data_IF_741259408259
#
_entry.id   IF_741259408259
#
_cell.length_a   1.000
_cell.length_b   1.000
_cell.length_c   1.000
_cell.angle_alpha   90.00
_cell.angle_beta   90.00
_cell.angle_gamma   90.00
#
_symmetry.space_group_name_H-M   'P 1'
#
loop_
_entity.id
_entity.type
_entity.pdbx_description
1 polymer ?
#
# COMPACT_ATOMS: atom_id res chain seq x y z
N UNK A 1 20.86 13.84 9.62
CA UNK A 1 20.13 14.87 8.53
C UNK A 1 20.14 16.26 9.48
N UNK A 2 20.09 17.45 9.17
CA UNK A 2 19.77 17.89 9.75
C UNK A 2 18.06 18.60 9.71
N UNK A 3 17.60 19.77 9.79
CA UNK A 3 15.91 20.16 9.27
C UNK A 3 16.14 20.50 7.79
N UNK A 4 17.59 21.16 7.28
CA UNK A 4 17.74 21.45 5.83
C UNK A 4 17.21 20.44 5.01
N UNK A 5 17.47 18.78 5.21
CA UNK A 5 17.66 17.85 4.58
C UNK A 5 15.93 17.14 4.04
N UNK A 6 15.04 17.90 5.09
CA UNK A 6 13.73 17.32 4.76
C UNK A 6 12.95 18.80 4.43
N UNK A 7 13.20 19.87 4.18
CA UNK A 7 12.96 20.77 3.66
C UNK A 7 12.94 21.04 2.29
N UNK A 8 11.76 20.62 1.09
CA UNK A 8 11.34 20.85 0.17
C UNK A 8 11.58 22.28 -0.87
N UNK A 9 12.31 22.75 -0.88
CA UNK A 9 11.67 24.20 -1.97
C UNK A 9 11.65 24.40 -3.24
N UNK A 10 10.26 24.83 -3.57
CA UNK A 10 10.09 24.63 -4.69
C UNK A 10 8.81 25.76 -4.92
N UNK A 11 8.95 26.57 -6.49
CA UNK A 11 8.10 27.75 -6.75
C UNK A 11 7.25 27.85 -6.33
N UNK A 12 6.06 27.01 -5.30
CA UNK A 12 5.09 27.22 -4.73
C UNK A 12 5.24 27.79 -3.03
N UNK A 13 6.47 27.47 -2.83
CA UNK A 13 7.52 27.96 -1.51
C UNK A 13 8.07 26.84 -0.61
N UNK A 14 7.92 26.78 0.54
CA UNK A 14 9.02 25.74 0.98
C UNK A 14 8.50 25.07 2.11
N UNK A 15 8.65 24.00 2.21
CA UNK A 15 8.01 22.97 2.75
C UNK A 15 8.92 21.68 3.29
N UNK A 16 8.48 21.89 4.78
CA UNK A 16 9.08 20.98 5.89
C UNK A 16 8.50 19.32 5.56
N UNK A 17 8.93 18.36 4.82
CA UNK A 17 8.51 17.04 4.82
C UNK A 17 9.26 15.79 5.38
N UNK A 18 8.52 14.98 5.74
CA UNK A 18 8.54 13.76 6.68
C UNK A 18 8.20 12.21 6.53
N UNK A 19 9.07 11.70 6.20
CA UNK A 19 8.36 9.71 5.96
C UNK A 19 7.88 9.41 6.47
N UNK A 20 6.70 8.68 6.28
CA UNK A 20 6.13 7.47 7.15
C UNK A 20 6.37 6.42 6.86
N UNK A 21 6.24 5.49 7.83
CA UNK A 21 6.64 5.78 9.49
C UNK A 21 7.91 6.04 9.64
N UNK A 22 7.86 6.72 10.77
CA UNK A 22 8.93 8.15 11.18
C UNK A 22 10.52 6.93 11.26
N UNK A 23 11.66 7.40 11.41
CA UNK A 23 12.62 6.50 11.53
C UNK A 23 13.43 7.36 11.83
N UNK A 24 14.42 7.11 12.81
CA UNK A 24 15.71 7.23 13.42
C UNK A 24 17.01 7.61 12.36
N UNK A 25 17.18 8.66 12.50
CA UNK A 25 17.78 9.06 11.46
C UNK A 25 17.59 8.34 9.54
N UNK A 26 16.57 8.97 9.82
CA UNK A 26 15.95 8.57 8.10
C UNK A 26 17.21 9.56 7.26
N UNK A 27 17.64 8.90 5.93
CA UNK A 27 18.31 8.88 5.12
C UNK A 27 17.67 9.49 3.66
N UNK A 28 16.38 9.09 3.36
CA UNK A 28 15.71 9.37 2.43
C UNK A 28 14.98 10.67 2.40
N UNK A 29 14.68 11.37 1.45
CA UNK A 29 13.31 12.21 1.32
C UNK A 29 12.16 11.93 1.10
N UNK A 30 11.36 12.79 1.55
CA UNK A 30 9.89 12.33 1.20
C UNK A 30 9.27 12.85 0.02
N UNK A 31 10.07 13.27 -1.11
CA UNK A 31 10.11 13.67 -2.49
C UNK A 31 10.89 13.09 -3.14
N UNK A 32 10.76 13.02 -3.96
CA UNK A 32 11.73 12.89 -5.18
C UNK A 32 12.27 13.79 -6.31
N UNK A 33 12.88 13.46 -7.02
CA UNK A 33 13.35 14.90 -8.02
C UNK A 33 12.36 14.89 -9.26
N UNK A 34 10.88 13.62 -9.51
CA UNK A 34 9.93 14.11 -9.88
C UNK A 34 8.63 14.49 -9.87
N UNK A 35 8.64 14.70 -8.41
CA UNK A 35 7.75 15.99 -7.70
C UNK A 35 8.40 17.40 -7.41
N UNK A 36 9.78 17.30 -7.52
CA UNK A 36 10.19 18.30 -8.03
C UNK A 36 9.59 18.89 -9.31
N UNK A 37 10.25 18.40 -10.56
CA UNK A 37 9.52 18.36 -11.81
C UNK A 37 8.28 19.02 -12.04
N UNK A 38 7.27 18.13 -11.46
CA UNK A 38 5.58 18.41 -11.68
C UNK A 38 5.54 20.13 -11.17
N UNK A 39 6.32 20.55 -10.04
CA UNK A 39 6.06 21.29 -9.23
C UNK A 39 6.38 22.69 -10.27
N UNK A 40 7.79 22.53 -10.91
CA UNK A 40 8.32 23.48 -11.98
C UNK A 40 7.19 23.64 -12.73
N UNK A 41 6.86 22.11 -13.58
CA UNK A 41 5.74 22.56 -14.92
C UNK A 41 4.73 23.66 -14.60
N UNK A 42 3.62 23.15 -13.46
CA UNK A 42 2.59 23.28 -12.94
C UNK A 42 2.90 24.74 -12.86
N UNK A 43 4.13 25.47 -12.15
CA UNK A 43 4.81 26.84 -11.77
C UNK A 43 4.61 27.56 -13.34
N UNK A 44 5.03 27.31 -14.06
CA UNK A 44 5.22 27.39 -16.00
C UNK A 44 4.26 28.20 -16.19
N UNK A 45 2.86 27.24 -16.10
CA UNK A 45 1.76 26.97 -16.35
C UNK A 45 0.51 27.81 -15.95
N UNK A 46 0.97 28.17 -15.11
CA UNK A 46 0.38 29.44 -14.10
C UNK A 46 -1.39 28.64 -13.78
N UNK A 47 -1.37 28.05 -13.65
CA UNK A 47 -3.01 27.21 -13.56
C UNK A 47 -4.07 27.88 -12.31
N UNK A 48 -5.25 28.32 -12.90
CA UNK A 48 -5.68 29.52 -12.20
C UNK A 48 -6.43 28.67 -10.92
N UNK A 49 -6.77 29.79 -10.46
CA UNK A 49 -7.17 29.29 -8.55
C UNK A 49 -8.25 28.27 -8.42
N UNK A 50 -9.17 28.58 -9.38
CA UNK A 50 -10.51 27.51 -9.68
C UNK A 50 -10.16 25.80 -10.32
N UNK A 51 -8.86 25.81 -10.38
CA UNK A 51 -8.69 24.88 -11.26
C UNK A 51 -8.64 23.60 -10.12
N UNK A 52 -9.74 22.36 -10.82
CA UNK A 52 -10.19 21.07 -10.17
C UNK A 52 -8.32 20.47 -11.03
N UNK A 53 -8.12 19.87 -9.73
CA UNK A 53 -6.74 19.08 -9.57
C UNK A 53 -6.60 17.82 -8.79
N UNK A 54 -6.63 16.79 -9.71
CA UNK A 54 -6.50 15.47 -8.87
C UNK A 54 -5.01 15.15 -9.03
N UNK A 55 -4.44 14.22 -7.93
CA UNK A 55 -3.15 13.92 -7.68
C UNK A 55 -3.31 12.50 -7.18
N UNK A 56 -2.56 11.67 -7.80
CA UNK A 56 -2.72 10.24 -7.68
C UNK A 56 -1.09 9.49 -7.33
N UNK A 57 -1.21 8.90 -6.43
CA UNK A 57 -0.40 8.16 -5.57
C UNK A 57 0.92 9.15 -5.51
N UNK A 58 0.66 10.42 -4.51
CA UNK A 58 1.41 10.93 -3.94
C UNK A 58 1.84 10.51 -2.53
N UNK A 59 3.12 9.97 -2.13
CA UNK A 59 3.21 9.28 -1.53
C UNK A 59 3.53 9.75 -0.03
N UNK A 60 3.92 10.76 -0.19
CA UNK A 60 4.69 11.85 1.42
C UNK A 60 3.28 12.91 1.08
N UNK A 61 2.28 13.31 0.15
CA UNK A 61 1.93 14.39 0.54
C UNK A 61 2.96 15.68 -0.44
N UNK A 62 3.58 15.32 -1.01
CA UNK A 62 5.16 15.95 -1.47
C UNK A 62 3.90 16.69 -2.19
N UNK A 63 3.46 16.76 -3.13
CA UNK A 63 2.62 17.37 -4.26
C UNK A 63 1.30 18.30 -3.61
N UNK A 64 0.71 17.26 -3.13
CA UNK A 64 -0.38 17.72 -2.18
C UNK A 64 -0.29 19.07 -1.28
N UNK A 65 0.85 18.61 -0.48
CA UNK A 65 1.21 19.87 0.29
C UNK A 65 1.39 20.75 -0.41
N UNK A 66 2.39 21.21 -1.29
CA UNK A 66 2.71 22.27 -2.32
C UNK A 66 1.80 22.29 -3.25
N UNK A 67 0.81 22.00 -3.32
CA UNK A 67 0.08 22.83 -4.43
C UNK A 67 -1.19 22.78 -3.13
N UNK A 68 -1.28 23.04 -2.43
CA UNK A 68 -2.69 23.25 -1.34
C UNK A 68 -3.61 24.04 -1.48
N UNK A 69 -2.63 25.39 -2.02
CA UNK A 69 -3.82 26.48 -2.29
C UNK A 69 -5.08 26.10 -3.66
N UNK A 70 -4.82 24.93 -4.19
CA UNK A 70 -5.41 24.96 -5.24
C UNK A 70 -6.76 23.55 -4.36
N UNK A 71 -6.67 23.05 -3.29
CA UNK A 71 -7.67 22.44 -2.92
C UNK A 71 -7.59 21.13 -3.08
N UNK A 72 -6.58 20.54 -3.94
CA UNK A 72 -6.20 19.31 -4.88
C UNK A 72 -6.97 18.13 -4.14
N UNK A 73 -7.75 17.23 -4.77
CA UNK A 73 -7.78 15.93 -4.59
C UNK A 73 -7.09 15.11 -4.52
N UNK A 74 -6.66 14.52 -3.34
CA UNK A 74 -4.96 13.43 -3.75
C UNK A 74 -5.55 11.84 -3.14
N UNK A 75 -5.75 11.22 -4.26
CA UNK A 75 -6.05 9.68 -4.50
C UNK A 75 -4.83 8.74 -3.97
N UNK A 76 -4.94 7.56 -3.20
CA UNK A 76 -3.76 6.70 -2.84
C UNK A 76 -4.73 5.69 -2.81
N UNK A 77 -3.92 4.34 -2.79
CA UNK A 77 -4.21 3.00 -2.16
C UNK A 77 -3.33 2.99 -0.65
N UNK A 78 -2.85 4.23 -0.11
CA UNK A 78 -2.16 3.70 0.80
C UNK A 78 -1.99 5.00 2.02
N UNK A 79 -2.83 3.70 3.21
CA UNK A 79 -3.58 4.88 4.33
C UNK A 79 -1.66 5.50 4.91
N UNK A 80 -0.94 4.69 5.03
CA UNK A 80 0.17 5.53 5.14
C UNK A 80 0.46 7.09 4.42
N UNK A 81 0.24 6.83 2.97
CA UNK A 81 0.55 7.78 2.15
C UNK A 81 -1.27 8.99 2.91
N UNK A 82 -1.81 8.61 2.92
CA UNK A 82 -2.83 9.54 3.70
C UNK A 82 -2.08 9.96 4.96
N UNK A 83 -2.12 9.06 5.97
CA UNK A 83 -1.24 9.59 7.32
C UNK A 83 -0.42 10.74 6.80
N UNK A 84 0.66 10.33 6.08
CA UNK A 84 2.10 10.97 5.66
C UNK A 84 1.64 12.45 5.29
N UNK A 85 0.35 12.64 4.56
CA UNK A 85 -0.02 13.97 3.93
C UNK A 85 -0.26 15.17 5.00
N UNK A 86 -1.47 14.09 5.80
CA UNK A 86 -2.13 14.74 7.14
C UNK A 86 -0.78 15.52 7.83
N UNK A 87 0.30 14.62 8.47
CA UNK A 87 0.94 14.98 9.39
C UNK A 87 1.83 16.77 8.56
N UNK A 88 2.31 15.90 7.03
CA UNK A 88 3.03 16.86 6.39
C UNK A 88 1.89 18.56 6.49
N UNK A 89 1.28 18.31 6.34
CA UNK A 89 0.39 19.44 6.10
C UNK A 89 0.12 20.42 7.72
N UNK A 90 -0.03 19.49 8.80
CA UNK A 90 0.18 20.32 10.12
C UNK A 90 1.44 20.65 10.28
N UNK A 91 2.73 20.06 9.99
CA UNK A 91 3.73 20.54 10.19
C UNK A 91 4.37 21.65 9.21
N UNK A 92 3.22 22.13 8.43
CA UNK A 92 3.87 22.90 7.51
C UNK A 92 2.68 24.19 8.18
N UNK A 93 2.49 23.98 9.44
CA UNK A 93 0.57 25.12 9.55
C UNK A 93 -0.04 25.09 8.77
N UNK A 94 -0.41 24.27 7.40
CA UNK A 94 -1.64 24.07 6.82
C UNK A 94 -2.52 23.22 7.44
N UNK A 95 -4.14 24.02 6.89
CA UNK A 95 -5.11 22.90 7.28
C UNK A 95 -5.24 21.43 6.67
N UNK A 96 -5.89 20.33 7.33
CA UNK A 96 -5.89 19.19 6.44
C UNK A 96 -7.10 19.61 5.99
N UNK A 97 -8.12 20.44 6.18
CA UNK A 97 -9.00 20.33 4.94
C UNK A 97 -8.31 21.28 3.28
N UNK A 98 -7.07 21.82 3.48
CA UNK A 98 -6.74 21.70 2.07
C UNK A 98 -6.26 20.95 1.13
N UNK A 99 -6.47 19.83 1.23
CA UNK A 99 -6.01 18.84 0.69
C UNK A 99 -7.78 17.65 0.80
N UNK A 100 -8.01 17.41 -0.25
CA UNK A 100 -8.99 16.32 -0.19
C UNK A 100 -8.63 14.86 -0.07
N UNK A 101 -8.48 14.28 0.76
CA UNK A 101 -8.13 12.70 1.06
C UNK A 101 -8.76 12.00 0.36
N UNK A 102 -8.65 10.89 -0.94
CA UNK A 102 -9.71 9.82 -0.71
C UNK A 102 -9.06 8.87 -1.17
N UNK A 103 -9.35 7.70 -0.82
CA UNK A 103 -8.83 6.15 -1.24
C UNK A 103 -8.72 5.98 -2.72
N UNK A 104 -7.97 4.91 -3.04
CA UNK A 104 -8.47 3.85 -4.42
C UNK A 104 -9.32 3.04 -4.83
N UNK A 105 -10.42 3.17 -3.90
CA UNK A 105 -11.83 2.57 -3.87
C UNK A 105 -12.90 3.59 -4.21
N UNK A 106 -12.72 4.74 -3.90
CA UNK A 106 -13.92 5.62 -4.10
C UNK A 106 -13.60 6.04 -5.49
N UNK A 107 -14.97 6.54 -5.96
CA UNK A 107 -15.38 7.13 -7.23
C UNK A 107 -14.93 8.01 -7.36
N UNK A 108 -14.89 8.93 -8.00
CA UNK A 108 -14.08 9.83 -8.61
C UNK A 108 -16.04 11.37 -9.57
N UNK A 109 -15.75 12.21 -9.05
CA UNK A 109 -16.69 13.11 -9.24
C UNK A 109 -16.13 14.07 -9.78
N UNK A 110 -17.13 14.58 -10.95
CA UNK A 110 -17.22 15.66 -12.29
C UNK A 110 -15.78 15.55 -13.26
N UNK A 111 -15.05 16.43 -13.68
CA UNK A 111 -14.37 16.51 -14.59
C UNK A 111 -13.31 17.33 -14.47
N UNK A 112 -11.98 16.56 -14.25
CA UNK A 112 -11.00 17.68 -13.64
C UNK A 112 -10.03 18.89 -15.06
N UNK A 113 -9.53 19.39 -14.57
CA UNK A 113 -9.24 20.50 -15.33
C UNK A 113 -7.25 19.72 -15.59
N UNK A 114 -6.68 19.73 -13.81
CA UNK A 114 -5.24 18.75 -13.97
C UNK A 114 -5.38 17.80 -13.60
N UNK A 115 -4.70 16.25 -14.10
CA UNK A 115 -4.14 15.44 -13.19
C UNK A 115 -2.74 15.04 -13.11
N UNK A 116 -2.36 14.67 -11.84
CA UNK A 116 -0.94 14.44 -11.84
C UNK A 116 -1.25 12.72 -11.21
N UNK A 117 -0.54 12.22 -11.85
CA UNK A 117 -0.24 10.45 -11.80
C UNK A 117 1.05 10.86 -11.06
N UNK A 118 1.80 10.11 -10.14
CA UNK A 118 2.45 9.71 -9.17
C UNK A 118 2.93 8.13 -10.09
N UNK A 119 3.34 7.65 -11.19
CA UNK A 119 3.64 6.20 -11.43
C UNK A 119 3.67 5.20 -10.62
N UNK A 120 2.28 4.42 -10.50
CA UNK A 120 2.64 3.44 -8.75
C UNK A 120 3.74 2.10 -9.80
N UNK A 121 4.37 0.90 -8.16
CA UNK A 121 4.99 0.34 -8.45
C UNK A 121 4.32 -0.70 -9.44
N UNK A 122 3.46 -0.77 -10.08
CA UNK A 122 2.08 -1.78 -10.54
C UNK A 122 1.75 -1.55 -11.65
N UNK A 123 1.90 -1.88 -12.73
CA UNK A 123 1.19 -1.66 -14.15
C UNK A 123 -0.33 -1.56 -14.24
N UNK A 124 -0.87 -2.65 -13.06
CA UNK A 124 -1.97 -3.16 -13.33
C UNK A 124 -3.16 -1.93 -12.29
N UNK A 125 -2.47 -1.10 -11.53
CA UNK A 125 -3.21 -0.02 -10.56
C UNK A 125 -2.96 0.81 -11.55
N UNK A 126 -1.71 1.18 -12.27
CA UNK A 126 -1.95 2.01 -13.44
C UNK A 126 -2.82 2.32 -14.53
N UNK A 127 -3.10 0.62 -15.02
CA UNK A 127 -4.05 0.56 -16.02
C UNK A 127 -5.93 1.01 -15.25
N UNK A 128 -6.44 0.11 -14.00
CA UNK A 128 -7.25 0.75 -13.57
C UNK A 128 -7.71 2.07 -13.29
N UNK A 129 -6.54 2.61 -12.82
CA UNK A 129 -6.84 4.24 -12.37
C UNK A 129 -6.96 4.87 -13.34
N UNK A 130 -6.46 4.50 -15.15
CA UNK A 130 -6.58 5.11 -16.04
C UNK A 130 -8.02 5.32 -16.26
N UNK A 131 -8.12 3.78 -16.70
CA UNK A 131 -9.57 3.31 -17.06
C UNK A 131 -10.37 4.35 -16.50
N UNK A 132 -10.38 4.20 -14.65
CA UNK A 132 -11.37 5.11 -13.96
C UNK A 132 -11.46 6.45 -13.81
N UNK A 133 -10.22 6.73 -14.72
CA UNK A 133 -9.95 8.52 -14.39
C UNK A 133 -10.71 8.71 -16.13
N UNK A 134 -10.80 7.55 -17.40
CA UNK A 134 -11.41 8.20 -18.31
C UNK A 134 -13.07 9.08 -18.30
N UNK A 135 -13.70 8.58 -18.03
CA UNK A 135 -14.82 9.78 -17.71
C UNK A 135 -14.74 10.98 -16.96
N UNK A 136 -13.68 11.20 -16.17
CA UNK A 136 -13.58 12.26 -15.74
C UNK A 136 -12.63 13.57 -16.43
N UNK A 137 -11.82 13.34 -17.23
CA UNK A 137 -11.08 13.86 -18.37
C UNK A 137 -11.93 14.26 -19.58
N UNK A 138 -11.29 15.55 -20.65
CA UNK A 138 -11.47 15.93 -21.58
C UNK A 138 -9.98 16.35 -22.40
N UNK A 139 -10.25 16.43 -23.89
CA UNK A 139 -9.34 17.11 -24.47
C UNK A 139 -8.41 17.71 -23.93
N UNK A 140 -9.06 19.05 -23.43
CA UNK A 140 -8.31 20.05 -22.50
C UNK A 140 -7.64 19.67 -21.22
N UNK A 141 -8.05 18.74 -20.44
CA UNK A 141 -7.42 18.22 -19.35
C UNK A 141 -6.02 18.10 -19.38
N UNK A 142 -5.38 18.79 -18.68
CA UNK A 142 -4.10 18.77 -18.55
C UNK A 142 -3.19 17.05 -17.90
N UNK A 143 -3.62 15.93 -18.06
CA UNK A 143 -2.45 14.77 -17.76
C UNK A 143 -1.45 14.58 -17.58
N UNK A 144 -0.51 14.62 -16.51
CA UNK A 144 0.89 14.88 -16.40
C UNK A 144 1.25 13.24 -15.79
N UNK A 145 2.05 12.23 -16.17
CA UNK A 145 2.48 11.05 -15.60
C UNK A 145 3.58 11.04 -14.82
N UNK A 146 4.16 11.34 -13.81
CA UNK A 146 5.72 11.55 -13.47
C UNK A 146 6.25 10.82 -12.44
N UNK A 147 7.38 10.22 -13.13
CA UNK A 147 8.62 9.31 -12.48
C UNK A 147 9.92 9.53 -12.49
N UNK A 148 10.73 8.45 -11.55
CA UNK A 148 11.99 8.54 -12.04
C UNK A 148 12.30 7.37 -13.24
N UNK A 149 13.38 7.92 -13.64
CA UNK A 149 13.27 7.15 -15.09
C UNK A 149 13.10 5.47 -15.05
N UNK A 150 13.52 4.78 -14.19
CA UNK A 150 13.78 3.31 -13.62
C UNK A 150 12.24 2.86 -13.45
N UNK A 151 11.44 3.98 -13.22
CA UNK A 151 9.87 3.50 -12.80
C UNK A 151 9.09 3.78 -14.09
N UNK A 152 9.72 4.34 -15.20
CA UNK A 152 8.78 4.60 -16.48
C UNK A 152 9.50 3.39 -17.05
N UNK A 153 9.20 2.30 -17.32
CA UNK A 153 9.02 1.69 -18.68
C UNK A 153 8.53 1.59 -19.70
N UNK A 154 8.50 1.29 -21.03
CA UNK A 154 7.93 1.34 -22.53
C UNK A 154 6.81 0.85 -21.89
N UNK A 155 6.00 0.22 -21.44
CA UNK A 155 4.88 -0.62 -21.08
C UNK A 155 3.97 0.83 -20.12
N UNK A 156 4.63 1.56 -19.68
CA UNK A 156 3.51 2.79 -19.45
C UNK A 156 2.88 3.52 -20.63
N UNK A 157 3.99 3.91 -21.36
CA UNK A 157 3.77 4.82 -22.65
C UNK A 157 2.42 4.02 -23.26
N UNK A 158 3.01 2.84 -23.62
CA UNK A 158 1.51 1.57 -24.33
C UNK A 158 0.84 1.80 -23.61
N UNK A 159 0.44 1.86 -22.73
CA UNK A 159 -0.73 1.58 -21.46
C UNK A 159 -1.82 3.29 -21.45
N UNK A 160 -0.76 4.26 -21.69
CA UNK A 160 -1.36 5.68 -21.80
C UNK A 160 -1.92 5.79 -23.50
N UNK A 161 -0.72 5.61 -24.27
CA UNK A 161 -1.83 5.94 -25.77
C UNK A 161 -3.04 4.78 -25.91
N UNK A 162 -2.86 3.62 -24.92
CA UNK A 162 -4.21 2.79 -25.24
C UNK A 162 -5.61 3.12 -24.57
N UNK A 163 -5.07 3.49 -23.65
CA UNK A 163 -6.19 3.71 -23.20
C UNK A 163 -6.44 5.87 -23.02
N UNK A 164 -5.63 6.28 -22.92
CA UNK A 164 -5.43 7.78 -22.85
C UNK A 164 -5.53 8.57 -24.24
N UNK A 165 -4.72 8.10 -25.67
CA UNK A 165 -4.03 8.98 -26.19
C UNK A 165 -3.25 9.12 -26.64
N UNK A 166 -2.61 10.58 -27.22
CA UNK A 166 -1.17 10.37 -27.74
C UNK A 166 -0.37 11.47 -26.61
N UNK A 167 0.82 10.71 -26.49
CA UNK A 167 1.95 11.27 -25.47
C UNK A 167 2.89 12.27 -26.28
N UNK A 168 3.77 12.98 -25.18
CA UNK A 168 5.06 13.63 -25.36
C UNK A 168 5.22 13.49 -23.96
N UNK A 169 6.73 14.25 -23.88
CA UNK A 169 7.58 13.88 -23.03
C UNK A 169 8.74 15.00 -22.40
N UNK A 170 9.01 15.13 -21.61
CA UNK A 170 9.77 16.28 -21.24
C UNK A 170 10.97 15.93 -21.22
N UNK A 171 12.08 16.67 -21.53
CA UNK A 171 13.60 16.02 -21.06
C UNK A 171 13.47 15.52 -19.51
N UNK A 172 14.54 14.92 -19.77
CA UNK A 172 15.32 14.26 -18.63
C UNK A 172 15.45 15.27 -17.22
N UNK A 173 15.17 15.25 -16.24
CA UNK A 173 15.75 16.14 -15.45
C UNK A 173 16.00 15.45 -13.84
N UNK A 174 17.15 15.35 -13.71
CA UNK A 174 18.12 14.63 -12.21
C UNK A 174 17.21 13.13 -12.19
N UNK A 175 17.31 12.62 -13.18
CA UNK A 175 16.64 11.27 -13.62
C UNK A 175 15.14 10.63 -13.22
N UNK A 176 14.40 11.59 -13.23
CA UNK A 176 12.95 11.72 -13.49
C UNK A 176 12.43 12.61 -14.90
N UNK A 177 11.71 11.64 -15.35
CA UNK A 177 10.68 12.21 -16.55
C UNK A 177 9.11 12.63 -16.49
N UNK A 178 8.31 13.61 -16.76
CA UNK A 178 7.17 13.61 -17.32
C UNK A 178 6.54 13.22 -18.37
N UNK A 179 5.84 12.80 -18.45
CA UNK A 179 4.83 11.81 -19.79
C UNK A 179 3.72 13.01 -19.65
N UNK A 180 3.35 13.48 -21.18
CA UNK A 180 1.81 14.14 -20.84
C UNK A 180 1.04 13.28 -21.94
N UNK A 181 -0.05 13.41 -21.69
CA UNK A 181 -0.91 12.40 -22.26
C UNK A 181 -1.90 13.22 -23.08
N UNK A 182 -2.62 13.47 -23.94
CA UNK A 182 -4.04 14.11 -24.70
C UNK A 182 -4.82 13.23 -24.72
N UNK A 183 -6.10 13.17 -24.64
CA UNK A 183 -7.12 12.06 -24.22
C UNK A 183 -7.41 12.82 -26.19
N UNK A 184 -7.85 11.42 -26.34
CA UNK A 184 -8.20 10.93 -27.81
C UNK A 184 -9.11 10.64 -27.73
N UNK A 185 -10.37 11.19 -27.79
CA UNK A 185 -12.16 11.22 -27.54
C UNK A 185 -12.52 9.64 -28.53
N UNK A 186 -11.70 9.05 -29.92
CA UNK A 186 -11.60 8.35 -30.81
C UNK A 186 -11.75 6.82 -29.97
N UNK A 187 -11.23 6.53 -28.95
CA UNK A 187 -10.00 5.90 -28.49
C UNK A 187 -11.84 4.58 -27.57
N UNK A 188 -11.95 3.42 -27.64
CA UNK A 188 -12.93 2.69 -27.21
C UNK A 188 -11.83 1.93 -25.96
N UNK A 189 -12.53 2.85 -24.66
CA UNK A 189 -11.52 2.38 -23.28
C UNK A 189 -12.41 0.81 -22.91
N UNK A 190 -11.42 -0.53 -22.50
CA UNK A 190 -12.26 -1.28 -22.13
C UNK A 190 -12.43 -1.56 -21.06
N UNK A 191 -13.83 -2.59 -20.56
CA UNK A 191 -13.88 -2.79 -19.55
C UNK A 191 -13.19 -2.88 -17.98
N UNK A 192 -13.03 -2.33 -16.86
CA UNK A 192 -12.10 -2.49 -16.28
C UNK A 192 -11.90 -4.24 -15.80
N UNK A 193 -10.64 -4.56 -16.02
CA UNK A 193 -10.46 -6.37 -15.55
C UNK A 193 -10.51 -6.08 -14.32
N UNK A 194 -10.38 -5.10 -13.48
CA UNK A 194 -10.34 -5.48 -12.04
C UNK A 194 -11.72 -5.06 -11.27
N UNK A 195 -11.82 -5.95 -10.32
CA UNK A 195 -11.09 -6.58 -9.49
C UNK A 195 -10.68 -8.22 -10.51
N UNK A 196 -9.44 -9.11 -10.72
CA UNK A 196 -9.33 -9.78 -11.14
C UNK A 196 -9.70 -11.30 -9.87
N UNK A 197 -10.42 -12.26 -10.70
CA UNK A 197 -11.10 -13.58 -9.91
C UNK A 197 -10.32 -14.91 -9.93
N UNK A 198 -9.67 -15.75 -9.44
CA UNK A 198 -9.06 -17.02 -9.57
C UNK A 198 -9.49 -18.12 -7.93
N UNK A 199 -9.84 -19.27 -9.04
CA UNK A 199 -9.66 -20.18 -7.61
C UNK A 199 -8.70 -20.87 -7.09
N UNK A 200 -8.80 -21.02 -5.69
CA UNK A 200 -7.97 -21.42 -5.08
C UNK A 200 -7.15 -22.72 -5.22
N UNK A 201 -6.54 -23.03 -5.60
CA UNK A 201 -6.07 -24.64 -5.81
C UNK A 201 -6.27 -25.39 -4.42
N UNK A 202 -6.71 -26.36 -5.00
CA UNK A 202 -7.17 -27.27 -3.82
C UNK A 202 -8.10 -27.19 -2.80
N UNK A 203 -9.03 -26.25 -3.40
CA UNK A 203 -10.25 -25.74 -2.80
C UNK A 203 -11.36 -25.27 -3.26
N UNK A 204 -12.49 -24.99 -3.25
CA UNK A 204 -13.76 -24.57 -3.68
C UNK A 204 -13.65 -22.97 -3.33
N UNK A 205 -12.68 -22.68 -2.81
CA UNK A 205 -12.78 -20.74 -2.77
C UNK A 205 -12.18 -20.00 -3.73
N UNK A 206 -12.92 -19.43 -4.25
CA UNK A 206 -12.37 -18.01 -4.84
C UNK A 206 -12.37 -17.00 -4.26
N UNK A 207 -10.82 -16.46 -4.93
CA UNK A 207 -10.37 -15.31 -4.78
C UNK A 207 -10.44 -13.92 -5.23
N UNK A 208 -10.87 -12.65 -5.48
CA UNK A 208 -11.31 -11.21 -6.15
C UNK A 208 -9.98 -10.91 -5.18
N UNK A 209 -9.33 -10.14 -6.32
CA UNK A 209 -8.27 -9.10 -6.11
C UNK A 209 -8.26 -7.97 -6.63
N UNK A 210 -8.25 -6.82 -6.06
CA UNK A 210 -8.21 -5.89 -6.87
C UNK A 210 -6.71 -5.08 -7.74
N UNK A 211 -6.72 -4.23 -8.03
CA UNK A 211 -5.57 -4.37 -8.84
C UNK A 211 -4.34 -3.65 -8.36
N UNK A 212 -4.09 -3.42 -7.08
CA UNK A 212 -2.74 -2.96 -6.45
C UNK A 212 -2.42 -4.33 -5.27
N UNK A 213 -3.42 -5.35 -5.60
CA UNK A 213 -2.96 -6.23 -4.54
C UNK A 213 -1.80 -7.25 -4.78
N UNK A 214 -1.36 -8.04 -3.73
CA UNK A 214 0.24 -8.53 -4.04
C UNK A 214 -0.25 -10.23 -4.53
N UNK A 215 0.33 -10.41 -5.73
CA UNK A 215 0.15 -11.75 -6.56
C UNK A 215 -1.55 -11.48 -6.82
N UNK A 216 -1.98 -10.75 -7.27
CA UNK A 216 -3.15 -10.53 -7.60
C UNK A 216 -4.10 -11.52 -8.72
N UNK A 217 -2.63 -12.05 -9.66
CA UNK A 217 -3.12 -13.08 -10.59
C UNK A 217 -3.22 -14.69 -10.20
N UNK A 218 -2.89 -14.80 -9.11
CA UNK A 218 -2.24 -16.63 -8.62
C UNK A 218 -1.85 -16.53 -7.54
N UNK A 219 -2.02 -17.46 -7.06
CA UNK A 219 -1.62 -18.00 -5.81
C UNK A 219 0.18 -17.57 -5.63
N UNK A 220 0.60 -16.91 -4.62
CA UNK A 220 1.99 -16.71 -4.05
C UNK A 220 2.89 -17.83 -3.73
N UNK A 221 4.20 -18.35 -4.21
CA UNK A 221 4.50 -19.74 -3.81
C UNK A 221 5.08 -19.33 -2.86
N UNK A 222 4.84 -18.75 -1.70
CA UNK A 222 5.53 -18.01 -0.51
C UNK A 222 4.29 -18.92 0.28
N UNK A 223 3.19 -17.84 0.55
CA UNK A 223 1.87 -18.21 0.82
C UNK A 223 1.14 -19.11 0.53
N UNK A 224 1.35 -19.99 -0.36
CA UNK A 224 1.23 -21.60 -1.01
C UNK A 224 1.84 -22.58 0.28
N UNK A 225 3.28 -22.08 0.57
CA UNK A 225 3.86 -22.90 1.34
C UNK A 225 3.70 -22.67 2.59
N UNK A 226 3.05 -21.51 3.16
CA UNK A 226 2.49 -21.34 4.63
C UNK A 226 1.66 -21.82 4.64
N UNK A 227 0.56 -21.61 3.96
CA UNK A 227 -1.02 -22.32 3.75
C UNK A 227 -0.70 -23.99 4.06
N UNK A 228 0.30 -24.73 3.63
CA UNK A 228 0.25 -25.64 4.18
C UNK A 228 0.43 -26.31 5.75
N UNK A 229 1.39 -25.32 6.47
CA UNK A 229 1.90 -25.29 7.90
C UNK A 229 1.31 -24.32 8.65
N UNK A 230 0.19 -23.75 8.14
CA UNK A 230 -1.08 -22.82 9.14
C UNK A 230 -1.54 -23.86 10.84
N UNK A 231 -1.46 -23.26 11.98
CA UNK A 231 -1.38 -23.90 12.78
C UNK A 231 -3.22 -24.21 12.76
N UNK A 232 -3.44 -25.19 13.52
CA UNK A 232 -4.71 -25.54 14.35
C UNK A 232 -4.97 -25.12 15.61
N UNK A 233 -5.79 -24.31 16.47
CA UNK A 233 -5.53 -24.14 17.75
C UNK A 233 -6.86 -23.61 17.93
N UNK A 234 -7.38 -24.81 18.76
CA UNK A 234 -8.80 -25.09 18.77
C UNK A 234 -9.45 -24.51 19.51
N UNK A 235 -8.72 -23.83 20.60
CA UNK A 235 -9.03 -22.72 21.77
C UNK A 235 -7.94 -21.51 21.59
N UNK A 236 -7.91 -21.32 20.29
CA UNK A 236 -7.94 -19.86 19.78
C UNK A 236 -9.48 -18.82 19.78
N UNK A 237 -9.36 -17.58 20.15
CA UNK A 237 -10.69 -17.17 20.20
C UNK A 237 -10.37 -15.67 19.05
N UNK A 238 -9.03 -15.11 19.20
CA UNK A 238 -8.39 -14.43 18.06
C UNK A 238 -6.97 -14.92 17.00
N UNK A 239 -7.51 -14.43 15.66
CA UNK A 239 -6.86 -14.94 14.81
C UNK A 239 -6.27 -13.44 14.12
N UNK A 240 -5.14 -13.09 13.85
CA UNK A 240 -4.91 -11.89 13.33
C UNK A 240 -4.02 -12.10 11.65
N UNK A 241 -4.13 -12.24 10.67
CA UNK A 241 -3.95 -12.08 9.48
C UNK A 241 -3.18 -11.13 9.50
N UNK A 242 -2.03 -10.23 9.42
CA UNK A 242 -0.74 -9.28 9.54
C UNK A 242 -0.27 -8.86 8.22
N UNK A 243 -0.72 -7.80 7.12
CA UNK A 243 -0.38 -7.74 6.11
C UNK A 243 -1.02 -8.57 5.18
N UNK A 244 -2.09 -8.57 5.60
CA UNK A 244 -3.18 -9.76 5.08
C UNK A 244 -3.31 -9.61 3.30
N UNK A 245 -2.86 -8.43 2.66
CA UNK A 245 -3.20 -8.84 0.93
C UNK A 245 -4.82 -9.20 0.55
N UNK A 246 -4.92 -9.77 -0.02
CA UNK A 246 -5.89 -10.49 -0.77
C UNK A 246 -6.78 -11.48 0.50
N UNK A 247 -6.39 -11.43 1.88
CA UNK A 247 -6.96 -12.28 3.14
C UNK A 247 -6.74 -13.75 3.20
N UNK A 248 -6.12 -14.44 1.85
CA UNK A 248 -6.03 -15.95 1.99
C UNK A 248 -5.41 -16.84 2.98
N UNK A 249 -4.58 -16.27 3.92
CA UNK A 249 -3.77 -16.86 4.79
C UNK A 249 -4.88 -16.32 6.28
N UNK A 250 -5.51 -15.67 5.92
CA UNK A 250 -6.91 -15.57 7.50
C UNK A 250 -7.79 -16.23 6.96
N UNK A 251 -8.43 -16.61 5.61
CA UNK A 251 -9.36 -17.52 5.34
C UNK A 251 -9.14 -18.81 5.50
N UNK A 252 -7.52 -19.33 4.83
CA UNK A 252 -7.53 -20.58 5.81
C UNK A 252 -7.46 -20.55 7.10
N UNK A 253 -6.76 -19.85 8.15
CA UNK A 253 -6.60 -19.91 9.25
C UNK A 253 -8.57 -19.93 9.59
N UNK A 254 -9.30 -19.19 9.21
CA UNK A 254 -10.64 -19.47 9.82
C UNK A 254 -11.09 -20.96 9.49
N UNK A 255 -11.20 -21.29 8.24
CA UNK A 255 -11.27 -23.07 8.21
C UNK A 255 -10.74 -24.16 8.80
N UNK A 256 -9.68 -23.98 9.40
CA UNK A 256 -9.03 -24.52 10.57
C UNK A 256 -9.55 -24.19 11.51
N UNK A 257 -9.87 -23.11 12.16
CA UNK A 257 -9.99 -22.33 13.91
C UNK A 257 -11.55 -21.94 13.67
N UNK A 258 -12.57 -23.09 13.72
CA UNK A 258 -13.85 -22.78 13.30
C UNK A 258 -14.55 -22.29 14.50
N UNK A 259 -13.79 -21.49 15.20
CA UNK A 259 -14.27 -20.85 16.79
C UNK A 259 -13.66 -20.09 17.12
N UNK A 260 -12.46 -18.99 16.16
CA UNK A 260 -11.32 -18.01 15.92
C UNK A 260 -12.36 -16.85 15.54
N UNK A 261 -12.43 -15.68 15.93
CA UNK A 261 -12.69 -14.64 15.39
C UNK A 261 -11.44 -13.95 14.80
N UNK A 262 -11.91 -13.71 13.23
CA UNK A 262 -10.43 -13.27 12.50
C UNK A 262 -10.29 -11.68 12.06
N UNK A 263 -9.33 -11.39 12.37
CA UNK A 263 -8.96 -9.95 11.96
C UNK A 263 -8.20 -10.21 10.87
N UNK A 264 -8.54 -9.15 9.85
CA UNK A 264 -7.12 -9.25 8.33
C UNK A 264 -7.33 -7.42 8.45
N UNK A 265 -5.51 -7.49 8.18
CA UNK A 265 -5.13 -5.89 8.83
C UNK A 265 -4.25 -5.99 7.58
N UNK A 266 -4.56 -4.50 6.61
CA UNK A 266 -3.21 -3.99 6.23
C UNK A 266 -3.18 -2.49 5.43
N UNK A 267 -2.04 -2.06 4.80
CA UNK A 267 -2.42 -0.41 4.63
C UNK A 267 -2.70 -0.13 3.42
N UNK A 268 -2.92 -1.27 2.71
CA UNK A 268 -3.83 -1.17 1.60
C UNK A 268 -5.47 -1.09 1.39
N UNK A 269 -5.69 -0.14 0.70
CA UNK A 269 -7.53 -0.16 0.78
C UNK A 269 -7.44 -1.08 0.31
N UNK A 270 -7.04 -1.44 -1.09
CA UNK A 270 -7.98 -2.46 -1.53
C UNK A 270 -7.85 -4.11 -1.54
N UNK A 271 -6.24 -3.92 -0.79
CA UNK A 271 -5.65 -5.18 -0.22
C UNK A 271 -6.98 -5.89 0.96
N UNK A 272 -7.63 -4.97 1.88
CA UNK A 272 -8.71 -4.91 3.13
C UNK A 272 -9.94 -5.44 2.36
N UNK A 273 -10.10 -4.42 1.38
CA UNK A 273 -11.31 -4.85 0.65
C UNK A 273 -11.57 -5.91 -0.51
N UNK A 274 -10.58 -6.19 -0.48
CA UNK A 274 -10.04 -7.90 -1.24
C UNK A 274 -10.28 -8.87 -0.51
N UNK A 275 -9.50 -9.14 0.90
CA UNK A 275 -9.94 -9.83 1.99
C UNK A 275 -10.97 -9.95 2.51
N UNK A 276 -11.95 -8.91 2.82
CA UNK A 276 -13.28 -8.34 2.79
C UNK A 276 -14.38 -9.53 2.13
N UNK A 277 -14.29 -9.50 0.20
CA UNK A 277 -14.77 -9.81 -0.31
C UNK A 277 -14.64 -11.27 -0.08
N UNK A 278 -13.33 -11.91 -0.29
CA UNK A 278 -12.77 -13.35 -0.11
C UNK A 278 -13.58 -14.00 0.83
N UNK A 279 -13.45 -13.35 2.29
CA UNK A 279 -13.91 -14.05 3.24
C UNK A 279 -15.45 -14.27 3.91
N UNK A 280 -16.07 -13.36 3.00
CA UNK A 280 -17.68 -12.83 2.82
C UNK A 280 -18.06 -14.34 2.17
N UNK A 281 -17.28 -14.22 0.96
CA UNK A 281 -17.74 -15.28 -0.04
C UNK A 281 -17.77 -16.84 0.30
N UNK A 282 -16.54 -16.62 0.74
CA UNK A 282 -16.46 -18.01 1.91
C UNK A 282 -17.25 -18.71 2.75
N UNK A 283 -17.51 -17.61 3.75
CA UNK A 283 -17.85 -17.86 5.20
C UNK A 283 -19.35 -17.05 5.34
N UNK A 284 -19.69 -16.35 4.46
CA UNK A 284 -20.84 -15.47 4.64
C UNK A 284 -20.89 -14.09 5.76
N UNK A 285 -21.87 -13.41 6.19
CA UNK A 285 -21.62 -12.03 6.76
C UNK A 285 -21.94 -12.59 8.18
N UNK A 286 -22.20 -14.05 8.77
CA UNK A 286 -22.54 -14.32 10.21
C UNK A 286 -21.30 -14.64 10.75
N UNK A 287 -20.31 -15.24 10.42
CA UNK A 287 -18.90 -15.41 10.32
C UNK A 287 -18.47 -13.98 11.08
N UNK A 288 -17.60 -14.16 12.42
CA UNK A 288 -17.09 -13.15 12.52
C UNK A 288 -15.63 -12.51 12.00
N UNK A 289 -15.31 -11.54 11.35
CA UNK A 289 -14.35 -10.86 11.37
C UNK A 289 -14.25 -9.52 11.18
N UNK A 290 -13.32 -8.79 11.44
CA UNK A 290 -13.23 -8.05 11.43
C UNK A 290 -11.74 -7.50 10.24
N UNK A 291 -11.90 -6.27 9.09
CA UNK A 291 -11.01 -5.56 8.27
C UNK A 291 -11.19 -4.44 8.83
N UNK A 292 -9.28 -4.04 8.69
CA UNK A 292 -9.15 -2.88 9.33
C UNK A 292 -7.80 -2.29 8.29
N UNK A 293 -7.75 -1.36 7.65
CA UNK A 293 -7.04 -0.51 7.43
C UNK A 293 -5.74 0.08 8.51
N UNK A 294 -4.98 0.17 8.87
CA UNK A 294 -4.15 0.46 9.64
C UNK A 294 -1.63 0.69 9.16
N UNK A 295 -1.38 1.45 9.86
CA UNK A 295 0.16 1.18 10.24
C UNK A 295 0.13 -0.15 10.87
N UNK A 296 0.55 -1.25 9.92
CA UNK A 296 0.18 -2.87 11.14
C UNK A 296 -0.27 -2.94 11.85
N UNK A 297 -0.01 -3.08 13.41
CA UNK A 297 -0.55 -3.50 14.43
C UNK A 297 -0.81 -1.99 15.34
N UNK A 298 -0.83 -0.82 15.19
CA UNK A 298 -0.71 0.13 15.86
C UNK A 298 -1.37 0.82 16.91
N UNK A 299 -2.68 0.09 16.07
CA UNK A 299 -4.04 0.43 16.72
C UNK A 299 -5.01 -0.79 17.53
N UNK A 300 -4.03 -1.76 17.78
CA UNK A 300 -4.33 -3.26 18.32
C UNK A 300 -4.20 -2.79 20.01
N UNK A 301 -5.35 -3.31 20.75
CA UNK A 301 -4.77 -3.64 22.38
C UNK A 301 -3.62 -4.26 22.22
N UNK A 302 -2.90 -4.34 23.61
CA UNK A 302 -2.07 -5.10 23.96
C UNK A 302 -2.79 -6.46 24.34
N UNK A 303 -2.19 -7.47 24.44
CA UNK A 303 -2.61 -8.74 24.90
C UNK A 303 -3.86 -9.08 24.72
N UNK A 304 -4.31 -9.01 22.85
CA UNK A 304 -5.61 -9.34 22.33
C UNK A 304 -6.01 -9.80 21.26
N UNK A 305 -4.42 -11.18 21.56
CA UNK A 305 -4.66 -11.79 20.08
C UNK A 305 -3.51 -13.38 20.64
N UNK A 306 -4.31 -14.22 20.20
CA UNK A 306 -3.33 -15.79 19.93
C UNK A 306 -2.78 -16.22 19.30
N UNK A 307 -3.06 -15.83 17.87
CA UNK A 307 -2.31 -16.18 17.20
C UNK A 307 -1.83 -15.03 15.96
N UNK A 308 -0.91 -14.33 15.68
CA UNK A 308 -0.49 -13.68 14.51
C UNK A 308 0.03 -14.37 13.67
N UNK A 309 -0.54 -14.09 12.17
CA UNK A 309 0.17 -14.76 11.05
C UNK A 309 0.66 -13.74 10.03
N UNK A 310 1.59 -13.86 9.56
CA UNK A 310 2.00 -12.70 8.72
C UNK A 310 3.31 -13.12 7.78
N UNK A 311 2.70 -12.62 6.45
CA UNK A 311 3.69 -12.87 5.08
C UNK A 311 4.08 -11.55 5.23
N UNK A 312 5.59 -10.77 5.87
CA UNK A 312 5.97 -9.49 5.61
C UNK A 312 6.08 -8.97 3.70
N UNK A 313 5.73 -7.90 3.69
CA UNK A 313 6.02 -7.56 2.30
C UNK A 313 7.72 -7.56 1.98
N UNK A 314 7.81 -8.16 0.94
CA UNK A 314 9.41 -8.33 0.44
C UNK A 314 9.73 -7.44 -0.67
N UNK A 315 10.86 -7.01 -0.77
CA UNK A 315 11.44 -6.15 -1.87
C UNK A 315 12.88 -6.91 -2.08
N UNK A 316 12.95 -7.74 -2.76
CA UNK A 316 14.47 -8.16 -3.29
C UNK A 316 15.45 -7.22 -3.28
N UNK A 317 16.46 -7.31 -2.58
CA UNK A 317 17.42 -6.55 -2.21
C UNK A 317 17.16 -4.37 -1.66
N UNK A 318 16.20 -4.66 -0.71
CA UNK A 318 15.86 -3.43 -0.24
C UNK A 318 15.98 -3.03 1.25
N UNK A 319 17.04 -2.40 2.22
CA UNK A 319 16.59 -2.40 3.82
C UNK A 319 15.81 -1.61 4.13
N UNK A 320 14.65 -1.26 3.05
CA UNK A 320 13.62 -0.72 3.63
C UNK A 320 12.37 -1.86 4.55
N UNK A 321 12.62 -3.09 3.22
CA UNK A 321 11.41 -4.13 3.86
C UNK A 321 11.91 -5.04 4.83
N UNK A 322 13.16 -5.31 5.22
CA UNK A 322 13.69 -5.99 6.68
C UNK A 322 13.07 -4.75 7.56
N UNK A 323 13.47 -3.63 7.44
CA UNK A 323 12.42 -2.59 8.56
C UNK A 323 11.17 -2.71 8.86
N UNK A 324 10.26 -2.97 7.57
CA UNK A 324 8.85 -2.83 7.82
C UNK A 324 8.66 -4.27 9.10
N UNK A 325 9.56 -5.52 8.45
CA UNK A 325 9.23 -6.67 9.08
C UNK A 325 9.48 -6.61 10.03
N UNK A 326 10.23 -6.05 11.04
CA UNK A 326 10.87 -5.95 12.14
C UNK A 326 9.97 -4.81 12.82
N UNK A 327 9.27 -4.20 12.38
CA UNK A 327 8.12 -2.89 12.96
C UNK A 327 7.05 -4.08 13.37
N UNK A 328 6.34 -4.66 12.27
CA UNK A 328 5.50 -5.85 12.10
C UNK A 328 5.51 -6.75 13.62
N UNK A 329 6.82 -7.17 13.46
CA UNK A 329 7.03 -7.92 14.74
C UNK A 329 7.07 -7.44 16.18
N UNK A 330 7.91 -6.57 16.36
CA UNK A 330 7.65 -5.70 17.44
C UNK A 330 6.25 -5.53 18.16
N UNK A 331 5.34 -5.18 16.69
CA UNK A 331 3.68 -4.80 17.16
C UNK A 331 3.33 -6.03 17.56
N UNK A 332 4.02 -7.00 16.83
CA UNK A 332 2.96 -8.31 17.22
C UNK A 332 3.18 -8.78 18.44
N UNK A 333 4.67 -8.96 18.89
CA UNK A 333 4.95 -9.22 20.63
C UNK A 333 4.03 -8.20 21.21
N UNK A 334 3.65 -7.26 20.92
CA UNK A 334 3.04 -6.43 21.96
C UNK A 334 1.55 -6.47 22.17
N UNK A 335 1.06 -7.05 20.75
CA UNK A 335 -0.79 -7.98 20.80
C UNK A 335 -0.44 -9.05 21.54
N UNK A 336 0.06 -9.52 21.03
CA UNK A 336 0.34 -11.53 21.36
C UNK A 336 -0.24 -11.59 22.98
N UNK A 337 -1.18 -12.20 23.57
CA UNK A 337 -1.30 -12.59 24.59
C UNK A 337 -0.07 -13.38 25.60
N UNK A 338 0.03 -13.53 26.58
CA UNK A 338 0.98 -14.55 27.11
C UNK A 338 0.34 -15.84 26.88
N UNK A 339 1.94 -16.84 25.95
CA UNK A 339 1.52 -17.64 25.51
C UNK A 339 1.14 -18.04 24.05
N UNK A 340 0.42 -16.60 23.06
CA UNK A 340 0.70 -16.68 22.10
C UNK A 340 1.31 -15.94 21.03
N UNK A 341 1.10 -16.81 19.86
CA UNK A 341 2.15 -16.89 18.90
C UNK A 341 2.07 -16.25 17.49
N UNK A 342 3.85 -15.40 17.02
CA UNK A 342 3.92 -15.40 15.87
C UNK A 342 4.29 -16.24 15.01
N UNK A 343 3.64 -16.59 13.61
CA UNK A 343 3.99 -17.24 12.94
C UNK A 343 4.19 -16.18 11.23
N UNK A 344 5.32 -16.46 11.37
CA UNK A 344 6.22 -15.96 9.94
C UNK A 344 6.75 -16.91 8.77
N UNK A 345 6.55 -16.46 7.58
CA UNK A 345 6.64 -16.71 6.52
C UNK A 345 8.01 -15.97 5.89
N UNK A 346 9.20 -15.93 4.83
CA UNK A 346 9.93 -15.41 4.52
C UNK A 346 10.77 -16.29 4.08
N UNK A 347 11.48 -15.21 2.82
CA UNK A 347 12.66 -15.96 2.14
C UNK A 347 13.68 -16.52 3.04
N UNK A 348 14.51 -17.33 2.72
CA UNK A 348 15.62 -17.95 3.49
C UNK A 348 16.55 -17.11 3.49
N UNK A 349 17.24 -16.50 2.53
CA UNK A 349 18.61 -15.69 2.93
C UNK A 349 17.88 -14.31 4.22
N UNK A 350 16.52 -14.32 4.34
CA UNK A 350 16.05 -13.22 5.50
C UNK A 350 16.81 -14.06 6.61
N UNK A 351 17.24 -13.72 7.56
CA UNK A 351 17.43 -14.26 8.93
C UNK A 351 16.64 -13.08 9.76
N UNK A 352 15.49 -13.17 9.35
CA UNK A 352 14.50 -13.38 10.52
C UNK A 352 14.14 -13.97 12.07
N UNK A 353 14.95 -15.05 11.78
CA UNK A 353 15.69 -16.00 13.36
C UNK A 353 15.98 -14.90 14.18
N UNK A 354 16.90 -14.29 13.34
CA UNK A 354 17.79 -13.22 14.66
C UNK A 354 16.81 -12.54 15.32
N UNK A 355 15.77 -11.34 14.63
CA UNK A 355 15.29 -10.78 15.02
C UNK A 355 13.81 -11.00 15.72
N UNK A 356 13.58 -12.26 15.88
CA UNK A 356 12.59 -13.09 16.51
C UNK A 356 13.28 -13.67 17.64
N UNK A 357 14.06 -14.11 17.73
CA UNK A 357 14.79 -14.32 18.57
C UNK A 357 15.12 -12.96 19.81
N UNK A 358 16.05 -12.26 19.37
CA UNK A 358 16.18 -10.48 20.02
C UNK A 358 14.47 -10.33 20.71
N UNK A 359 13.75 -10.11 19.79
CA UNK A 359 12.89 -9.85 20.71
C UNK A 359 11.60 -10.63 20.81
N UNK A 360 11.79 -12.10 20.98
CA UNK A 360 10.76 -12.91 21.82
C UNK A 360 11.40 -13.72 22.84
N UNK A 361 12.58 -13.57 22.50
CA UNK A 361 13.57 -14.71 23.32
C UNK A 361 13.58 -15.98 23.43
N UNK A 362 12.71 -16.56 22.08
CA UNK A 362 12.77 -17.73 21.57
C UNK A 362 12.37 -17.12 20.24
N UNK A 363 12.96 -18.62 18.72
CA UNK A 363 12.17 -18.75 18.06
C UNK A 363 12.37 -20.36 17.15
N UNK A 364 11.86 -21.05 16.88
CA UNK A 364 11.48 -22.28 16.04
C UNK A 364 10.97 -22.29 14.78
N UNK A 365 11.66 -23.10 13.88
CA UNK A 365 11.43 -23.40 12.72
C UNK A 365 10.03 -24.58 12.32
N UNK A 366 9.75 -24.05 12.13
CA UNK A 366 8.28 -24.87 11.50
C UNK A 366 8.54 -25.78 10.70
N UNK A 367 8.55 -25.36 9.43
CA UNK A 367 8.84 -25.90 8.15
C UNK A 367 9.94 -25.01 7.55
N UNK A 368 10.66 -25.56 6.23
CA UNK A 368 11.38 -24.87 5.87
C UNK A 368 11.76 -25.66 4.24
N UNK A 369 11.63 -25.01 2.86
CA UNK A 369 11.96 -25.25 1.79
C UNK A 369 13.23 -24.68 1.09
N UNK A 370 13.74 -25.61 -0.41
CA UNK A 370 14.79 -24.31 -1.26
C UNK A 370 14.77 -23.28 -0.81
N UNK A 371 13.46 -22.27 -1.31
CA UNK A 371 13.06 -20.96 -0.95
C UNK A 371 12.65 -20.32 0.31
N UNK A 372 11.90 -20.91 1.23
CA UNK A 372 11.17 -20.44 2.35
C UNK A 372 12.03 -20.83 3.29
N UNK A 373 11.75 -20.69 4.91
CA UNK A 373 11.47 -20.61 6.01
C UNK A 373 9.92 -20.46 7.03
N UNK A 374 9.33 -21.10 7.40
CA UNK A 374 8.23 -20.22 8.57
C UNK A 374 8.87 -20.66 9.95
N UNK A 375 8.86 -19.52 10.50
CA UNK A 375 9.01 -19.30 11.76
C UNK A 375 8.16 -19.42 12.74
N UNK A 376 8.23 -19.42 14.20
CA UNK A 376 7.54 -19.13 15.12
C UNK A 376 8.24 -18.82 16.34
N UNK A 377 7.49 -17.41 16.78
CA UNK A 377 7.94 -17.17 18.45
C UNK A 377 6.82 -17.03 19.29
N UNK A 378 7.10 -17.46 20.31
CA UNK A 378 5.98 -17.42 21.21
C UNK A 378 5.89 -16.27 22.40
N UNK A 379 5.13 -15.59 22.56
CA UNK A 379 4.95 -14.28 23.48
C UNK A 379 5.07 -14.71 24.82
N UNK A 380 5.90 -14.35 25.41
CA UNK A 380 6.33 -14.52 27.59
C UNK A 380 5.73 -13.35 28.09
N UNK A 381 5.48 -12.42 27.80
CA UNK A 381 5.40 -11.47 28.80
C UNK A 381 4.95 -12.09 29.99
N UNK A 382 5.58 -11.44 31.01
CA UNK A 382 4.31 -11.81 32.75
C UNK A 382 3.17 -11.17 31.98
N UNK A 383 2.54 -11.73 33.10
CA UNK A 383 0.62 -11.04 32.63
C UNK A 383 1.03 -9.62 33.73
N UNK A 384 0.86 -8.75 33.02
CA UNK A 384 0.81 -7.30 34.04
C UNK A 384 -0.18 -8.00 35.26
N UNK A 385 0.35 -7.68 36.69
CA UNK A 385 -0.56 -7.91 37.70
C UNK A 385 -0.80 -6.51 38.05
#
# INVERSE_FOLDING_TARGET
MTDQDHTLTAPQGTFILHRLPHRPRELLRAWDAADEYVLDTLAEQNLESNTRLLIINDTFGALAVALNQLQPQAQSDSYLSQQATRINLLNNNLSEQSVKLTTSLDTLDGVFDCVVIKVPKTLALLEDQLIRLHPHIKTDTQIIVAGMIKALPPSVWKLLERLIGTTSTSLAKKKARLIFATLDETLSVPTNPYPVTYQLENTDYWLTNHANVFSRDRLDIGTRFFLQHLPIKPNATDIIDLACGNGVVGLIAAERNPNARLHFVDESFMAVASAQENFYRAFGTAREASFQIGDGLSDFAAQSADVILCNPPFHQQNTIGDQIAIQLFKQAKKVLRHGGELWVIGNRHLQYHQDLNRLFGNCTVVASNAKFVIWRATSRHAPCT
#
